data_IF_481429905784
#
_entry.id   IF_481429905784
#
_cell.length_a   1.000
_cell.length_b   1.000
_cell.length_c   1.000
_cell.angle_alpha   90.00
_cell.angle_beta   90.00
_cell.angle_gamma   90.00
#
_symmetry.space_group_name_H-M   'P 1'
#
loop_
_entity.id
_entity.type
_entity.pdbx_description
1 polymer ?
#
# COMPACT_ATOMS: atom_id res chain seq x y z
N UNK A 1 -17.51 -1.32 10.15
CA UNK A 1 -16.31 -0.91 10.75
C UNK A 1 -15.25 -0.18 9.98
N UNK A 2 -14.29 0.67 10.16
CA UNK A 2 -13.04 1.15 9.23
C UNK A 2 -11.80 0.47 9.89
N UNK A 3 -11.53 0.01 9.11
CA UNK A 3 -9.74 -0.35 9.26
C UNK A 3 -8.99 0.77 9.15
N UNK A 4 -8.09 0.63 10.24
CA UNK A 4 -6.92 1.61 10.09
C UNK A 4 -5.65 1.69 9.29
N UNK A 5 -5.49 2.77 8.33
CA UNK A 5 -4.65 2.81 7.83
C UNK A 5 -2.95 3.39 8.59
N UNK A 6 -1.88 1.96 7.79
CA UNK A 6 -0.49 2.17 8.54
C UNK A 6 0.22 2.68 7.16
N UNK A 7 1.59 2.74 7.51
CA UNK A 7 2.83 2.77 7.00
C UNK A 7 3.61 1.71 7.33
N UNK A 8 4.00 0.87 6.72
CA UNK A 8 5.70 0.15 6.64
C UNK A 8 6.40 1.38 7.14
N UNK A 9 7.71 1.19 7.79
CA UNK A 9 9.08 1.84 8.28
C UNK A 9 9.84 0.76 7.94
N UNK A 10 11.03 1.28 7.35
CA UNK A 10 12.41 0.15 7.51
C UNK A 10 12.99 0.30 8.89
N UNK A 11 14.14 -0.39 8.89
CA UNK A 11 14.84 -0.68 10.25
C UNK A 11 15.79 0.93 10.87
N UNK A 12 15.81 1.56 9.60
CA UNK A 12 16.36 2.85 9.62
C UNK A 12 15.67 3.94 9.73
N UNK A 13 14.16 3.76 9.92
CA UNK A 13 13.65 4.77 10.02
C UNK A 13 12.81 5.54 8.91
N UNK A 14 12.96 4.84 7.50
CA UNK A 14 12.10 5.55 6.55
C UNK A 14 11.09 5.19 6.37
N UNK A 15 10.09 5.57 5.91
CA UNK A 15 8.86 5.48 5.33
C UNK A 15 8.45 5.17 3.99
N UNK A 16 8.83 4.45 2.83
CA UNK A 16 9.02 4.33 1.68
C UNK A 16 7.56 4.54 1.55
N UNK A 17 6.18 4.52 1.28
CA UNK A 17 4.84 4.43 1.11
C UNK A 17 4.61 6.40 1.29
N UNK A 18 5.10 6.95 2.21
CA UNK A 18 5.02 8.38 2.82
C UNK A 18 5.99 9.07 1.96
N UNK A 19 6.98 8.51 1.75
CA UNK A 19 8.35 8.83 1.07
C UNK A 19 7.81 9.44 -1.15
N UNK A 20 6.81 7.99 -1.13
CA UNK A 20 6.18 8.37 -2.52
C UNK A 20 5.48 9.20 -2.58
N UNK A 21 4.33 8.87 -1.79
CA UNK A 21 3.51 10.08 -1.81
C UNK A 21 4.09 11.58 -1.71
N UNK A 22 4.95 12.08 -0.80
CA UNK A 22 5.38 13.32 -0.75
C UNK A 22 6.08 13.55 -2.04
N UNK A 23 6.63 12.77 -3.08
CA UNK A 23 7.25 13.41 -4.34
C UNK A 23 6.13 12.86 -5.62
N UNK A 24 4.85 12.69 -4.91
CA UNK A 24 3.73 13.01 -5.97
C UNK A 24 3.15 14.29 -6.28
N UNK A 25 2.88 14.43 -7.79
CA UNK A 25 2.09 15.95 -7.86
C UNK A 25 1.25 15.83 -7.08
N UNK A 26 0.65 17.15 -5.93
CA UNK A 26 -0.20 16.85 -5.31
C UNK A 26 -1.72 16.28 -5.57
N UNK A 27 -2.17 16.70 -6.76
CA UNK A 27 -3.73 15.86 -7.38
C UNK A 27 -3.69 14.48 -7.47
N UNK A 28 -2.29 13.90 -7.87
CA UNK A 28 -1.81 12.31 -8.02
C UNK A 28 -1.86 12.33 -6.15
N UNK A 29 -1.47 12.96 -5.53
CA UNK A 29 -1.56 12.64 -3.89
C UNK A 29 -2.91 12.23 -3.56
N UNK A 30 -3.55 13.53 -3.46
CA UNK A 30 -4.85 13.22 -3.38
C UNK A 30 -5.45 12.39 -3.66
N UNK A 31 -5.85 12.40 -4.60
CA UNK A 31 -6.54 10.47 -4.98
C UNK A 31 -6.24 9.71 -4.47
N UNK A 32 -4.84 9.40 -4.32
CA UNK A 32 -4.30 8.34 -3.66
C UNK A 32 -4.93 8.27 -2.08
N UNK A 33 -4.67 9.43 -1.80
CA UNK A 33 -5.31 9.29 -0.44
C UNK A 33 -6.77 9.50 0.08
N UNK A 34 -7.52 9.56 -0.81
CA UNK A 34 -8.77 9.60 -0.96
C UNK A 34 -9.58 8.58 -1.50
N UNK A 35 -9.07 7.32 -2.21
CA UNK A 35 -9.16 5.88 -2.18
C UNK A 35 -8.98 5.47 -1.47
N UNK A 36 -7.70 5.59 -0.36
CA UNK A 36 -7.27 4.84 0.97
C UNK A 36 -8.29 5.13 2.22
N UNK A 37 -8.55 6.52 2.20
CA UNK A 37 -9.92 6.37 2.85
C UNK A 37 -11.01 5.23 2.43
N UNK A 38 -11.44 5.69 1.55
CA UNK A 38 -12.95 5.09 0.95
C UNK A 38 -12.56 3.74 1.20
N UNK A 39 -11.23 2.67 1.18
CA UNK A 39 -11.30 1.42 0.98
C UNK A 39 -11.57 1.15 2.90
N UNK A 40 -10.56 2.39 3.50
CA UNK A 40 -10.50 2.19 5.15
C UNK A 40 -12.00 2.44 5.70
N UNK A 41 -13.09 2.99 5.09
CA UNK A 41 -13.99 2.67 5.30
C UNK A 41 -15.22 1.56 5.21
N UNK A 42 -14.37 1.43 3.50
CA UNK A 42 -15.51 0.16 3.22
C UNK A 42 -14.59 -1.28 2.98
N UNK A 43 -14.38 -1.74 4.33
CA UNK A 43 -12.96 -2.19 4.02
C UNK A 43 -13.48 -3.54 2.97
N UNK A 44 -12.10 -3.77 2.43
CA UNK A 44 -11.91 -5.21 1.21
C UNK A 44 -12.61 -6.37 1.92
N UNK A 45 -13.71 -7.42 1.36
CA UNK A 45 -13.95 -6.95 -0.12
C UNK A 45 -14.76 -6.35 -0.57
N UNK A 46 -16.16 -5.57 0.87
CA UNK A 46 -16.98 -4.76 0.22
C UNK A 46 -16.64 -3.37 -0.61
N UNK A 47 -15.42 -3.21 -0.98
CA UNK A 47 -15.07 -2.10 -1.67
C UNK A 47 -14.53 -1.85 -2.97
N UNK A 48 -15.03 -1.96 -4.06
CA UNK A 48 -14.65 -2.41 -5.31
C UNK A 48 -13.95 -1.76 -5.85
N UNK A 49 -13.49 -0.41 -5.35
CA UNK A 49 -12.54 0.56 -6.07
C UNK A 49 -12.64 1.30 -7.18
N UNK A 50 -13.60 1.20 -8.23
CA UNK A 50 -13.79 2.03 -9.21
C UNK A 50 -12.68 1.71 -10.07
N UNK A 51 -12.51 0.98 -10.25
CA UNK A 51 -11.02 0.48 -11.06
C UNK A 51 -9.60 1.12 -11.01
N UNK A 52 -9.87 1.82 -9.61
CA UNK A 52 -8.22 2.04 -8.92
C UNK A 52 -7.74 1.30 -7.60
N UNK A 53 -8.36 0.70 -7.19
CA UNK A 53 -8.15 -0.16 -5.92
C UNK A 53 -7.85 -1.85 -6.58
N UNK A 54 -7.26 -2.36 -7.43
CA UNK A 54 -7.21 -3.92 -7.30
C UNK A 54 -6.27 -4.39 -6.65
N UNK A 55 -6.74 -5.94 -6.18
CA UNK A 55 -6.05 -6.92 -5.96
C UNK A 55 -5.13 -7.19 -7.06
N UNK A 56 -3.94 -7.50 -6.72
CA UNK A 56 -2.11 -7.95 -7.92
C UNK A 56 -2.34 -9.59 -8.08
N UNK A 57 -1.83 -9.73 -8.78
CA UNK A 57 -2.02 -11.67 -9.33
C UNK A 57 -0.08 -12.06 -9.28
N UNK A 58 -0.29 -13.56 -9.76
CA UNK A 58 0.58 -13.98 -10.13
C UNK A 58 2.00 -13.65 -8.58
N UNK A 59 2.97 -13.27 -9.24
CA UNK A 59 4.11 -13.24 -8.08
C UNK A 59 3.92 -11.80 -6.99
N UNK A 60 2.84 -11.08 -7.61
CA UNK A 60 2.15 -10.02 -6.77
C UNK A 60 1.15 -10.36 -5.53
N UNK A 61 0.59 -11.87 -5.82
CA UNK A 61 -0.37 -12.31 -4.86
C UNK A 61 -0.23 -12.13 -3.32
N UNK A 62 -1.50 -11.49 -2.80
CA UNK A 62 -1.34 -10.86 -1.46
C UNK A 62 -1.11 -9.57 -1.08
N UNK A 63 -0.86 -8.41 -2.36
CA UNK A 63 -0.82 -7.12 -2.75
C UNK A 63 -2.13 -6.90 -3.53
N UNK A 64 -2.53 -5.22 -2.83
CA UNK A 64 -3.07 -4.64 -3.47
C UNK A 64 -2.35 -3.26 -4.31
N UNK A 65 -3.08 -2.90 -5.16
CA UNK A 65 -2.63 -1.19 -5.78
C UNK A 65 -3.63 -0.48 -5.95
N UNK A 66 -3.14 0.47 -5.50
CA UNK A 66 -4.22 1.79 -6.14
C UNK A 66 -3.52 2.22 -7.32
N UNK A 67 -4.07 2.59 -8.62
CA UNK A 67 -3.80 2.86 -9.76
C UNK A 67 -4.39 4.34 -9.90
N UNK A 68 -3.09 5.53 -10.00
CA UNK A 68 -3.69 6.37 -10.70
C UNK A 68 -2.83 6.86 -11.81
N UNK A 69 -3.43 7.92 -12.86
CA UNK A 69 -2.86 8.42 -13.94
C UNK A 69 -2.76 9.90 -13.72
N UNK A 70 -1.54 10.46 -13.53
CA UNK A 70 -1.49 11.95 -13.32
C UNK A 70 -0.88 13.01 -14.89
N UNK A 71 -0.27 13.56 -14.44
CA UNK A 71 -0.18 14.60 -15.80
C UNK A 71 1.01 14.13 -16.50
N UNK A 72 0.80 13.86 -17.98
CA UNK A 72 1.40 13.17 -19.09
C UNK A 72 1.37 11.56 -19.37
N UNK A 73 -0.04 11.80 -18.50
CA UNK A 73 -0.44 9.63 -18.43
C UNK A 73 0.85 9.07 -17.70
N UNK A 74 1.65 9.88 -16.91
CA UNK A 74 2.62 9.14 -15.93
C UNK A 74 1.62 8.04 -15.06
N UNK A 75 1.87 7.18 -15.13
CA UNK A 75 1.65 5.98 -14.15
C UNK A 75 1.95 6.19 -12.40
N UNK A 76 1.12 6.02 -11.39
CA UNK A 76 1.59 6.29 -10.07
C UNK A 76 0.69 4.97 -9.29
N UNK A 77 1.46 3.93 -8.65
CA UNK A 77 0.88 2.44 -8.20
C UNK A 77 1.11 2.83 -6.66
N UNK A 78 0.36 2.77 -5.96
CA UNK A 78 1.04 2.87 -4.22
C UNK A 78 0.29 0.81 -3.73
N UNK A 79 1.15 0.21 -3.35
CA UNK A 79 1.24 -1.19 -3.32
C UNK A 79 0.71 -1.21 -1.22
N UNK A 80 -0.27 -2.08 -0.94
CA UNK A 80 -0.70 -2.26 0.26
C UNK A 80 -0.90 -3.86 0.61
N UNK A 81 -0.99 -4.04 1.67
CA UNK A 81 -1.58 -5.38 2.00
C UNK A 81 -2.25 -5.31 3.03
N UNK A 82 -3.26 -6.33 3.25
CA UNK A 82 -4.43 -6.15 4.15
C UNK A 82 -4.21 -7.28 5.23
N UNK A 83 -3.88 -6.47 6.42
CA UNK A 83 -3.91 -7.68 7.37
C UNK A 83 -4.76 -8.01 8.48
N UNK A 84 -5.92 -8.85 7.86
CA UNK A 84 -6.84 -9.08 9.09
C UNK A 84 -7.34 -10.55 9.68
N UNK A 85 -6.95 -10.83 10.88
CA UNK A 85 -6.51 -11.80 11.38
C UNK A 85 -7.16 -11.86 12.86
N UNK A 86 -7.42 -12.53 13.41
CA UNK A 86 -7.94 -13.05 15.06
C UNK A 86 -7.48 -11.98 16.03
N UNK A 87 -8.09 -11.63 17.05
CA UNK A 87 -7.26 -10.18 17.64
C UNK A 87 -6.31 -10.48 17.95
N UNK A 88 -5.97 -11.97 19.27
CA UNK A 88 -5.02 -11.91 19.33
C UNK A 88 -3.21 -12.08 18.30
N UNK A 89 -3.22 -12.43 17.31
CA UNK A 89 -2.75 -12.53 16.56
C UNK A 89 -2.27 -11.33 15.95
N UNK A 90 -3.47 -9.86 15.76
CA UNK A 90 -3.37 -8.69 15.52
C UNK A 90 -2.87 -8.22 16.86
N UNK A 91 -3.07 -8.27 17.72
CA UNK A 91 -2.31 -7.82 19.37
C UNK A 91 -0.78 -8.07 19.21
N UNK A 92 -0.44 -9.26 19.05
CA UNK A 92 1.08 -9.77 18.80
C UNK A 92 1.48 -8.98 17.60
N UNK A 93 1.45 -8.52 16.56
CA UNK A 93 1.84 -7.83 15.59
C UNK A 93 1.75 -6.23 15.85
N UNK A 94 1.40 -5.88 16.98
CA UNK A 94 1.10 -4.62 17.67
C UNK A 94 0.12 -3.50 16.67
N UNK A 95 -1.09 -3.90 16.73
CA UNK A 95 -2.12 -3.92 15.81
C UNK A 95 -2.97 -4.13 16.62
N UNK A 96 -3.80 -2.67 16.68
CA UNK A 96 -5.25 -2.94 17.30
C UNK A 96 -6.68 -3.50 16.98
N UNK A 97 -6.57 -3.49 15.23
CA UNK A 97 -7.26 -4.11 14.56
C UNK A 97 -7.05 -4.62 13.20
N UNK A 98 -8.31 -5.13 12.49
CA UNK A 98 -7.20 -5.35 11.02
C UNK A 98 -6.69 -3.45 10.53
N UNK A 99 -5.98 -3.49 9.60
CA UNK A 99 -5.12 -2.53 9.16
C UNK A 99 -5.04 -3.23 7.47
N UNK A 100 -4.95 -1.72 6.33
CA UNK A 100 -4.73 -1.72 5.02
C UNK A 100 -2.86 -0.97 5.51
N UNK A 101 -1.89 -1.84 5.04
CA UNK A 101 -0.48 -1.61 5.36
C UNK A 101 0.00 -1.06 4.40
N UNK A 102 0.45 0.25 3.83
CA UNK A 102 1.40 0.60 2.95
C UNK A 102 2.49 0.57 2.89
N UNK A 103 2.46 0.27 1.81
CA UNK A 103 4.12 -0.53 1.86
C UNK A 103 5.34 0.00 1.03
N UNK A 104 4.72 0.91 -0.23
CA UNK A 104 5.71 1.29 -0.92
C UNK A 104 5.11 2.10 -1.82
N UNK A 105 5.45 2.54 -3.06
CA UNK A 105 5.04 3.20 -3.99
C UNK A 105 5.81 3.29 -5.47
N UNK A 106 5.50 3.49 -6.80
CA UNK A 106 6.01 3.37 -7.81
C UNK A 106 5.42 4.47 -8.88
N UNK A 107 6.74 4.68 -9.59
CA UNK A 107 6.15 5.39 -10.92
C UNK A 107 6.78 5.25 -11.88
N UNK A 108 6.11 5.59 -12.94
CA UNK A 108 6.57 5.18 -13.98
C UNK A 108 6.01 6.25 -15.51
N UNK A 109 6.83 6.44 -16.37
CA UNK A 109 6.67 7.63 -17.31
C UNK A 109 5.31 7.00 -18.79
N UNK A 110 4.61 7.71 -19.55
CA UNK A 110 3.78 7.58 -20.39
C UNK A 110 4.89 6.55 -21.62
N UNK A 111 4.86 5.31 -22.09
CA UNK A 111 5.17 4.40 -22.61
C UNK A 111 6.32 3.23 -22.08
N UNK A 112 6.33 3.70 -21.03
CA UNK A 112 7.30 2.53 -19.88
C UNK A 112 6.35 1.78 -19.53
N UNK A 113 6.55 0.22 -18.42
CA UNK A 113 5.93 -0.23 -18.05
C UNK A 113 6.89 -0.66 -16.53
N UNK A 114 6.57 -1.15 -15.27
CA UNK A 114 6.85 -1.38 -14.52
C UNK A 114 7.61 -3.30 -14.74
N UNK A 115 8.72 -2.59 -14.19
CA UNK A 115 9.40 -4.28 -14.87
C UNK A 115 9.27 -5.23 -12.99
N UNK A 116 9.65 -6.47 -13.66
CA UNK A 116 9.85 -7.55 -12.52
C UNK A 116 10.24 -6.90 -11.50
N UNK A 117 11.78 -6.54 -11.94
CA UNK A 117 12.62 -5.71 -10.41
C UNK A 117 12.13 -4.70 -9.86
N UNK A 118 11.29 -3.91 -10.49
CA UNK A 118 10.22 -3.14 -9.33
C UNK A 118 9.50 -3.66 -8.65
N UNK A 119 8.73 -5.13 -9.21
CA UNK A 119 7.87 -5.68 -8.15
C UNK A 119 8.78 -6.27 -7.52
N UNK A 120 9.83 -6.81 -7.49
CA UNK A 120 10.55 -7.36 -6.45
C UNK A 120 10.93 -6.99 -5.20
N UNK A 121 11.05 -5.53 -5.83
CA UNK A 121 11.62 -4.33 -4.41
C UNK A 121 10.55 -4.34 -3.68
N UNK A 122 9.02 -4.28 -3.91
CA UNK A 122 7.94 -4.25 -3.69
C UNK A 122 8.15 -5.73 -2.41
N UNK A 123 7.83 -6.61 -3.57
CA UNK A 123 8.01 -7.86 -2.45
C UNK A 123 9.22 -7.66 -1.35
N UNK A 124 10.14 -7.01 -1.45
CA UNK A 124 11.40 -7.36 -0.57
C UNK A 124 10.99 -6.59 0.49
N UNK A 125 10.16 -5.17 0.62
CA UNK A 125 9.86 -4.49 1.32
C UNK A 125 8.15 -4.95 2.11
N UNK A 126 7.34 -5.48 1.29
CA UNK A 126 6.21 -6.24 2.17
C UNK A 126 6.48 -7.61 3.25
N UNK A 127 7.75 -8.40 2.19
CA UNK A 127 8.47 -9.26 3.13
C UNK A 127 9.27 -8.71 4.55
N UNK A 128 9.94 -7.71 4.78
CA UNK A 128 10.35 -7.14 5.76
C UNK A 128 9.46 -6.70 7.02
N UNK A 129 8.23 -6.27 6.10
CA UNK A 129 7.13 -5.57 7.35
C UNK A 129 6.25 -7.43 7.96
N UNK A 130 6.23 -8.44 7.22
CA UNK A 130 5.16 -9.56 7.53
C UNK A 130 6.24 -10.18 8.93
N UNK A 131 7.47 -9.97 8.23
CA UNK A 131 8.36 -10.87 8.91
C UNK A 131 8.99 -10.03 10.56
N UNK A 132 8.51 -9.04 10.72
CA UNK A 132 8.32 -8.15 11.82
C UNK A 132 7.75 -8.29 12.80
N UNK A 133 7.50 -9.06 13.91
CA UNK A 133 6.77 -9.18 15.17
C UNK A 133 7.49 -7.74 16.06
N UNK A 134 6.66 -7.32 16.78
CA UNK A 134 5.28 -6.39 16.26
C UNK A 134 5.86 -5.76 14.86
N UNK A 135 5.11 -5.67 14.12
CA UNK A 135 5.29 -4.44 12.79
C UNK A 135 6.26 -3.80 12.99
N UNK A 136 7.45 -3.32 12.54
CA UNK A 136 7.46 -1.75 11.97
C UNK A 136 6.48 -0.59 11.14
N UNK A 137 6.01 0.04 11.91
CA UNK A 137 4.95 1.17 11.42
C UNK A 137 5.61 2.73 12.03
N UNK A 138 5.04 3.50 10.82
CA UNK A 138 5.45 4.79 11.03
C UNK A 138 4.34 5.39 12.35
N UNK A 139 4.95 5.97 13.17
CA UNK A 139 4.57 6.72 14.44
C UNK A 139 3.36 7.79 13.98
#
# INVERSE_FOLDING_TARGET
MAWDVIFYATAEGSVPGADFLDGCPAKVRGTILAVLDAVAAAPPPAFSGGGKWEATHGAMSGYYEIRVTGPGREQFRLFCMLENADKRTLTARGLRGPVIAVITGMRKRTGTVFSERDYAKVRRLGSEHTTQTPRRIAS
#
